data_IF_652356309855
#
_entry.id   IF_652356309855
#
_cell.length_a   1.000
_cell.length_b   1.000
_cell.length_c   1.000
_cell.angle_alpha   90.00
_cell.angle_beta   90.00
_cell.angle_gamma   90.00
#
_symmetry.space_group_name_H-M   'P 1'
#
loop_
_entity.id
_entity.type
_entity.pdbx_description
1 polymer ?
#
# COMPACT_ATOMS: atom_id res chain seq x y z
N UNK A 1 28.64 -6.75 -3.29
CA UNK A 1 28.02 -6.58 -4.40
C UNK A 1 27.66 -5.20 -4.45
N UNK A 2 27.72 -4.00 -5.62
CA UNK A 2 27.06 -3.21 -5.34
C UNK A 2 25.65 -2.93 -5.09
N UNK A 3 25.08 -1.99 -4.45
CA UNK A 3 23.52 -1.71 -4.24
C UNK A 3 22.82 -1.33 -5.50
N UNK A 4 23.91 -0.39 -6.49
CA UNK A 4 22.96 -0.35 -7.41
C UNK A 4 22.75 -1.75 -8.51
N UNK A 5 23.92 -2.11 -8.52
CA UNK A 5 23.62 -3.34 -9.59
C UNK A 5 22.83 -4.67 -8.82
N UNK A 6 22.57 -4.37 -7.18
CA UNK A 6 21.55 -4.99 -6.80
C UNK A 6 19.70 -5.13 -7.35
N UNK A 7 19.64 -3.59 -7.04
CA UNK A 7 18.50 -2.94 -7.46
C UNK A 7 18.38 -3.16 -9.32
N UNK A 8 19.18 -3.26 -10.37
CA UNK A 8 19.32 -3.18 -11.65
C UNK A 8 19.07 -4.98 -12.21
N UNK A 9 19.59 -5.70 -11.15
CA UNK A 9 18.86 -6.42 -11.44
C UNK A 9 17.84 -7.25 -10.98
N UNK A 10 17.51 -6.46 -9.95
CA UNK A 10 16.04 -6.93 -9.32
C UNK A 10 15.03 -6.28 -10.51
N UNK A 11 15.39 -5.01 -11.19
CA UNK A 11 14.44 -4.46 -12.03
C UNK A 11 14.03 -4.95 -13.14
N UNK A 12 15.17 -5.64 -14.03
CA UNK A 12 15.41 -6.68 -14.59
C UNK A 12 14.88 -7.72 -14.73
N UNK A 13 14.59 -8.70 -13.44
CA UNK A 13 13.96 -9.88 -13.56
C UNK A 13 12.13 -9.26 -12.97
N UNK A 14 12.07 -7.97 -12.09
CA UNK A 14 10.79 -7.94 -11.87
C UNK A 14 10.26 -7.54 -13.29
N UNK A 15 10.58 -6.79 -14.08
CA UNK A 15 10.01 -6.85 -15.67
C UNK A 15 9.99 -7.67 -16.75
N UNK A 16 11.26 -8.55 -16.50
CA UNK A 16 10.88 -9.81 -17.45
C UNK A 16 10.09 -10.50 -16.64
N UNK A 17 9.62 -10.76 -15.53
CA UNK A 17 8.35 -11.60 -15.24
C UNK A 17 6.91 -11.03 -15.22
N UNK A 18 6.86 -9.45 -15.37
CA UNK A 18 5.76 -8.97 -15.70
C UNK A 18 5.22 -9.10 -17.16
N UNK A 19 6.65 -9.26 -18.00
CA UNK A 19 6.06 -9.34 -19.55
C UNK A 19 5.89 -10.84 -19.59
N UNK A 20 6.91 -11.55 -19.50
CA UNK A 20 6.92 -13.27 -19.92
C UNK A 20 5.91 -13.97 -18.89
N UNK A 21 5.91 -13.65 -17.78
CA UNK A 21 5.13 -14.20 -16.72
C UNK A 21 3.63 -14.30 -16.75
N UNK A 22 3.75 -12.80 -16.49
CA UNK A 22 2.22 -12.11 -16.41
C UNK A 22 1.18 -12.25 -17.72
N UNK A 23 2.06 -12.26 -18.48
CA UNK A 23 1.44 -12.63 -20.28
C UNK A 23 0.95 -14.29 -20.42
N UNK A 24 1.84 -14.99 -19.53
CA UNK A 24 1.73 -16.15 -20.07
C UNK A 24 0.18 -16.41 -19.34
N UNK A 25 -0.22 -15.96 -17.78
CA UNK A 25 -0.46 -16.04 -16.93
C UNK A 25 -1.99 -15.72 -17.11
N UNK A 26 -2.29 -14.68 -17.76
CA UNK A 26 -3.31 -13.97 -18.15
C UNK A 26 -4.06 -14.47 -19.44
N UNK A 27 -3.29 -15.14 -20.30
CA UNK A 27 -3.60 -16.38 -21.34
C UNK A 27 -4.13 -17.22 -21.09
N UNK A 28 -3.37 -17.95 -20.07
CA UNK A 28 -3.68 -19.06 -19.49
C UNK A 28 -4.58 -19.30 -18.73
N UNK A 29 -5.71 -18.42 -18.14
CA UNK A 29 -6.63 -17.62 -17.68
C UNK A 29 -7.69 -17.24 -18.36
N UNK A 30 -7.85 -17.11 -19.49
CA UNK A 30 -8.48 -16.51 -20.78
C UNK A 30 -9.47 -14.98 -20.19
N UNK A 31 -8.42 -14.60 -19.94
CA UNK A 31 -8.67 -12.98 -20.16
C UNK A 31 -8.29 -12.24 -21.48
N UNK A 32 -9.19 -11.64 -21.65
CA UNK A 32 -9.92 -11.04 -23.03
C UNK A 32 -9.54 -9.53 -22.52
N UNK A 33 -8.57 -8.97 -23.38
CA UNK A 33 -8.63 -7.62 -23.20
C UNK A 33 -9.47 -6.35 -23.34
N UNK A 34 -10.55 -7.45 -24.15
CA UNK A 34 -11.33 -6.25 -24.81
C UNK A 34 -13.01 -6.34 -23.99
N UNK A 35 -13.02 -7.73 -23.10
CA UNK A 35 -14.15 -7.74 -22.37
C UNK A 35 -14.57 -6.38 -21.38
N UNK A 36 -16.23 -6.06 -21.41
CA UNK A 36 -16.45 -4.97 -20.91
C UNK A 36 -15.76 -4.88 -18.76
N UNK A 37 -15.35 -3.94 -18.48
CA UNK A 37 -15.31 -4.60 -17.04
C UNK A 37 -16.73 -4.23 -16.31
N UNK A 38 -16.75 -4.72 -15.21
CA UNK A 38 -18.27 -4.51 -14.55
C UNK A 38 -18.57 -2.94 -13.91
N UNK A 39 -17.41 -2.20 -13.74
CA UNK A 39 -17.56 -1.09 -13.61
C UNK A 39 -18.35 -0.04 -14.80
N UNK A 40 -18.02 -0.33 -16.19
CA UNK A 40 -18.41 -0.02 -17.40
C UNK A 40 -20.09 -0.70 -17.62
N UNK A 41 -20.10 -1.92 -17.33
CA UNK A 41 -21.29 -2.73 -18.18
C UNK A 41 -22.44 -2.51 -16.78
N UNK A 42 -22.11 -2.47 -15.34
CA UNK A 42 -22.80 -2.02 -14.37
C UNK A 42 -23.17 -0.31 -13.80
N UNK A 43 -22.62 0.10 -14.87
CA UNK A 43 -22.57 1.52 -14.23
C UNK A 43 -23.49 2.47 -13.32
N UNK A 44 -23.76 2.54 -12.84
CA UNK A 44 -24.89 3.45 -11.23
C UNK A 44 -24.72 4.61 -10.92
N UNK A 45 -22.61 5.19 -10.91
CA UNK A 45 -22.31 6.02 -10.75
C UNK A 45 -22.24 5.93 -9.18
N UNK A 46 -22.68 5.25 -9.09
CA UNK A 46 -22.85 4.90 -7.41
C UNK A 46 -21.61 4.01 -6.94
N UNK A 47 -21.92 2.70 -6.89
CA UNK A 47 -21.32 1.25 -6.67
C UNK A 47 -20.48 1.06 -7.63
N UNK A 48 -20.59 1.24 -8.76
CA UNK A 48 -20.11 0.85 -10.20
C UNK A 48 -19.60 2.13 -11.37
N UNK A 49 -18.51 2.82 -11.33
CA UNK A 49 -18.10 4.09 -11.58
C UNK A 49 -16.99 3.76 -13.02
N UNK A 50 -16.42 3.43 -13.89
CA UNK A 50 -15.44 3.63 -14.49
C UNK A 50 -14.62 4.87 -14.48
N UNK A 51 -13.32 3.97 -13.75
CA UNK A 51 -12.56 5.06 -13.27
C UNK A 51 -11.34 5.18 -14.31
N UNK A 52 -10.20 6.29 -13.93
CA UNK A 52 -9.53 6.49 -15.15
C UNK A 52 -8.26 5.32 -14.65
N UNK A 53 -7.69 4.59 -15.53
CA UNK A 53 -6.40 3.94 -15.23
C UNK A 53 -5.38 3.98 -14.58
N UNK A 54 -4.87 5.65 -14.51
CA UNK A 54 -4.04 6.42 -13.60
C UNK A 54 -4.72 5.95 -12.34
N UNK A 55 -5.62 6.56 -11.88
CA UNK A 55 -6.41 6.54 -11.00
C UNK A 55 -6.47 5.01 -9.53
N UNK A 56 -6.98 4.57 -11.18
CA UNK A 56 -6.99 2.95 -10.28
C UNK A 56 -5.74 2.07 -9.92
N UNK A 57 -4.22 2.64 -10.85
CA UNK A 57 -3.11 2.00 -10.36
C UNK A 57 -2.24 2.55 -8.74
N UNK A 58 -2.67 3.84 -8.87
CA UNK A 58 -2.28 4.79 -7.96
C UNK A 58 -3.22 4.31 -6.64
N UNK A 59 -3.98 3.91 -6.38
CA UNK A 59 -4.86 3.49 -5.44
C UNK A 59 -4.41 2.29 -5.15
N UNK A 60 -4.31 0.98 -6.21
CA UNK A 60 -3.98 0.03 -6.04
C UNK A 60 -2.20 0.03 -5.35
N UNK A 61 -1.46 0.94 -6.05
CA UNK A 61 -0.28 1.13 -5.46
C UNK A 61 -0.30 1.52 -4.05
N UNK A 62 -1.01 2.51 -3.80
CA UNK A 62 -0.96 2.97 -2.56
C UNK A 62 -1.39 1.84 -1.27
N UNK A 63 -2.53 0.75 -1.30
CA UNK A 63 -3.11 -0.19 -0.99
C UNK A 63 -1.83 -1.31 -0.31
N UNK A 64 -1.21 -1.06 -0.95
CA UNK A 64 -0.08 -2.42 -1.48
C UNK A 64 1.34 -1.97 -1.01
N UNK A 65 1.65 -0.66 -1.03
CA UNK A 65 3.15 0.17 -0.87
C UNK A 65 2.86 0.24 0.75
N UNK A 66 2.34 0.12 1.36
CA UNK A 66 1.98 0.58 2.72
C UNK A 66 3.27 0.04 3.72
N UNK A 67 3.41 0.63 4.93
CA UNK A 67 4.19 0.19 5.90
C UNK A 67 5.12 -0.97 5.97
N UNK A 68 4.61 -2.17 6.12
CA UNK A 68 4.55 -3.49 5.71
C UNK A 68 5.15 -3.93 4.80
N UNK A 69 5.58 -3.36 3.66
CA UNK A 69 6.37 -4.13 2.69
C UNK A 69 8.07 -3.40 2.77
N UNK A 70 7.84 -2.20 3.57
CA UNK A 70 9.06 -1.67 3.86
C UNK A 70 9.73 -2.13 5.15
N UNK A 71 9.01 -2.27 6.63
CA UNK A 71 9.56 -2.28 7.47
C UNK A 71 9.48 -4.34 7.46
N UNK A 72 9.05 -4.65 7.24
CA UNK A 72 9.25 -6.09 6.70
C UNK A 72 11.03 -6.47 5.62
N UNK A 73 11.04 -6.02 5.07
CA UNK A 73 12.50 -5.94 4.51
C UNK A 73 13.08 -5.46 5.43
N UNK A 74 13.47 -4.36 5.89
CA UNK A 74 14.01 -3.94 6.95
C UNK A 74 14.28 -5.12 8.20
N UNK A 75 13.23 -5.42 8.46
CA UNK A 75 13.33 -6.75 9.95
C UNK A 75 13.94 -7.83 8.94
N UNK A 76 13.50 -8.32 7.69
CA UNK A 76 13.95 -9.94 7.47
C UNK A 76 15.54 -9.47 6.67
N UNK A 77 16.62 -8.37 7.20
CA UNK A 77 17.50 -8.09 6.55
C UNK A 77 18.34 -8.61 7.70
N UNK A 78 17.77 -8.90 8.58
CA UNK A 78 18.42 -9.41 9.99
C UNK A 78 19.00 -10.80 9.68
N UNK A 79 18.33 -11.50 8.73
CA UNK A 79 18.86 -12.63 8.21
C UNK A 79 19.58 -12.61 7.29
N UNK A 80 19.93 -11.61 6.33
CA UNK A 80 21.00 -11.53 5.59
C UNK A 80 20.26 -10.61 4.18
N UNK A 81 21.34 -10.07 3.97
CA UNK A 81 20.64 -9.57 2.39
C UNK A 81 20.15 -10.50 1.49
N UNK A 82 20.77 -11.42 1.09
CA UNK A 82 20.69 -12.07 -0.32
C UNK A 82 19.18 -13.33 0.29
N UNK A 83 19.48 -13.67 1.27
CA UNK A 83 17.92 -14.50 1.34
C UNK A 83 16.49 -13.62 1.54
N UNK A 84 16.82 -12.16 1.73
CA UNK A 84 15.70 -11.22 1.88
C UNK A 84 15.58 -11.23 0.00
N UNK A 85 16.86 -10.71 -0.63
CA UNK A 85 16.04 -10.61 -1.99
C UNK A 85 15.66 -11.36 -2.76
N UNK A 86 15.99 -12.78 -2.41
CA UNK A 86 15.67 -14.12 -3.50
C UNK A 86 14.14 -14.01 -2.66
N UNK A 87 13.97 -14.15 -1.60
CA UNK A 87 11.88 -13.71 -1.14
C UNK A 87 11.33 -12.69 -1.95
N UNK A 88 12.21 -11.49 -1.62
CA UNK A 88 11.18 -10.32 -2.34
C UNK A 88 10.99 -10.79 -3.86
N UNK A 89 12.32 -11.38 -4.73
CA UNK A 89 11.96 -11.53 -6.18
C UNK A 89 10.89 -12.90 -6.38
N UNK A 90 11.51 -13.76 -5.72
CA UNK A 90 10.32 -14.96 -6.11
C UNK A 90 9.68 -14.86 -5.09
N UNK A 91 9.39 -14.65 -4.37
CA UNK A 91 7.86 -14.54 -3.46
C UNK A 91 7.24 -13.65 -4.00
N UNK A 92 7.47 -12.29 -4.23
CA UNK A 92 6.49 -11.28 -4.70
C UNK A 92 6.26 -11.53 -6.87
N UNK A 93 7.05 -12.50 -7.37
CA UNK A 93 6.56 -13.11 -8.55
C UNK A 93 5.39 -13.80 -8.46
N UNK A 94 5.80 -15.26 -8.05
CA UNK A 94 5.44 -16.55 -7.78
C UNK A 94 3.80 -16.68 -6.68
N UNK A 95 3.91 -15.73 -5.46
CA UNK A 95 3.33 -15.71 -4.42
C UNK A 95 2.13 -14.53 -4.45
N UNK A 96 2.97 -13.23 -4.39
CA UNK A 96 2.36 -12.00 -4.29
C UNK A 96 1.57 -11.35 -5.22
N UNK A 97 2.44 -11.33 -6.30
CA UNK A 97 1.73 -10.94 -8.14
C UNK A 97 0.51 -12.03 -8.69
N UNK A 98 0.82 -13.18 -7.85
CA UNK A 98 -0.23 -14.02 -8.59
C UNK A 98 -1.27 -13.90 -7.92
N UNK A 99 -1.24 -14.01 -6.83
CA UNK A 99 -2.09 -13.62 -6.16
C UNK A 99 -3.43 -12.59 -5.54
N UNK A 100 -2.43 -11.04 -6.13
CA UNK A 100 -3.34 -10.18 -6.31
C UNK A 100 -3.96 -10.32 -7.89
N UNK A 101 -3.47 -10.69 -8.34
CA UNK A 101 -3.91 -10.85 -10.40
C UNK A 101 -5.36 -11.75 -9.77
N UNK A 102 -4.78 -12.92 -9.30
CA UNK A 102 -6.04 -13.98 -9.33
C UNK A 102 -7.39 -13.64 -8.37
N UNK A 103 -7.09 -12.87 -7.58
CA UNK A 103 -7.87 -11.90 -6.75
C UNK A 103 -8.66 -11.53 -7.10
N UNK A 104 -7.74 -10.07 -8.09
CA UNK A 104 -8.90 -9.21 -9.10
C UNK A 104 -9.45 -10.02 -10.19
N UNK A 105 -8.70 -10.77 -10.88
CA UNK A 105 -9.52 -11.35 -12.19
C UNK A 105 -10.81 -12.33 -11.14
N UNK A 106 -10.62 -13.14 -10.21
CA UNK A 106 -11.91 -13.59 -9.75
C UNK A 106 -13.29 -12.86 -9.33
N UNK A 107 -12.50 -11.70 -8.96
CA UNK A 107 -13.68 -10.19 -8.63
C UNK A 107 -14.10 -9.69 -9.33
N UNK A 108 -13.70 -9.72 -11.04
CA UNK A 108 -14.46 -8.63 -12.03
C UNK A 108 -14.86 -10.02 -12.91
N UNK A 109 -14.42 -11.26 -13.08
CA UNK A 109 -15.26 -12.29 -13.55
C UNK A 109 -17.00 -12.54 -12.52
N UNK A 110 -16.84 -12.28 -11.03
CA UNK A 110 -17.58 -12.23 -10.50
C UNK A 110 -18.51 -10.84 -10.35
N UNK A 111 -18.53 -10.19 -11.38
CA UNK A 111 -19.38 -8.79 -11.24
C UNK A 111 -18.90 -7.90 -10.44
N UNK A 112 -17.64 -7.49 -9.67
CA UNK A 112 -16.97 -6.96 -8.77
C UNK A 112 -17.19 -7.07 -7.31
N UNK A 113 -17.68 -8.78 -7.32
CA UNK A 113 -17.61 -8.92 -5.74
C UNK A 113 -16.47 -9.07 -5.15
N UNK A 114 -16.87 -8.80 -3.83
CA UNK A 114 -15.68 -8.83 -2.57
C UNK A 114 -15.25 -10.49 -2.31
N UNK A 115 -13.74 -10.59 -1.80
CA UNK A 115 -13.19 -12.51 -1.49
C UNK A 115 -14.45 -12.86 -0.63
N UNK A 116 -14.99 -12.59 0.38
CA UNK A 116 -16.33 -12.67 1.34
C UNK A 116 -17.07 -13.16 0.66
N UNK A 117 -18.04 -12.49 -0.63
CA UNK A 117 -18.46 -13.05 -1.19
C UNK A 117 -18.30 -14.16 -2.48
N UNK A 118 -17.21 -14.72 -2.68
CA UNK A 118 -16.29 -15.27 -3.71
C UNK A 118 -16.23 -16.36 -2.98
N UNK A 119 -16.04 -16.59 -1.68
CA UNK A 119 -16.02 -17.34 -0.39
C UNK A 119 -17.39 -18.21 -0.26
N UNK A 120 -17.98 -16.98 0.07
CA UNK A 120 -19.54 -17.99 0.04
C UNK A 120 -20.24 -18.89 -1.19
N UNK A 121 -19.56 -18.33 -2.97
CA UNK A 121 -19.72 -18.74 -4.01
C UNK A 121 -19.64 -19.92 -4.55
N UNK A 122 -18.41 -20.00 -3.63
CA UNK A 122 -17.30 -21.58 -4.34
C UNK A 122 -17.36 -22.62 -2.70
N UNK A 123 -17.61 -21.68 -1.52
CA UNK A 123 -17.25 -22.74 -0.26
C UNK A 123 -18.52 -22.67 0.39
N UNK A 124 -19.56 -21.78 0.29
CA UNK A 124 -20.72 -21.98 1.08
C UNK A 124 -20.35 -20.82 2.00
N UNK A 125 -21.53 -20.80 2.51
CA UNK A 125 -22.21 -19.46 4.08
C UNK A 125 -20.94 -19.63 5.00
N UNK A 126 -20.58 -20.79 5.82
CA UNK A 126 -20.13 -21.07 6.82
C UNK A 126 -18.10 -20.88 6.07
N UNK A 127 -18.00 -20.65 5.26
CA UNK A 127 -16.34 -20.41 4.93
C UNK A 127 -16.41 -19.22 4.85
N UNK A 128 -17.59 -18.63 4.33
CA UNK A 128 -17.93 -16.95 4.52
C UNK A 128 -17.56 -16.42 5.86
N UNK A 129 -18.13 -17.14 6.61
CA UNK A 129 -18.30 -16.22 8.02
C UNK A 129 -17.05 -16.46 9.14
N UNK A 130 -16.04 -17.79 8.24
CA UNK A 130 -15.01 -18.18 9.38
C UNK A 130 -14.09 -16.98 8.51
N UNK A 131 -14.08 -16.86 7.38
CA UNK A 131 -13.01 -15.97 6.59
C UNK A 131 -13.04 -14.73 6.90
N UNK A 132 -14.80 -14.25 7.43
CA UNK A 132 -15.06 -12.66 8.03
C UNK A 132 -14.19 -12.64 9.12
N UNK A 133 -14.11 -13.22 10.04
CA UNK A 133 -13.76 -13.44 11.46
C UNK A 133 -12.45 -13.22 11.39
N UNK A 134 -11.73 -14.43 10.86
CA UNK A 134 -10.23 -14.07 10.68
C UNK A 134 -10.13 -13.10 9.87
N UNK A 135 -10.60 -12.35 9.00
CA UNK A 135 -10.25 -11.26 8.24
C UNK A 135 -10.38 -9.85 9.07
N UNK A 136 -11.32 -10.03 10.36
CA UNK A 136 -11.65 -9.00 11.49
C UNK A 136 -10.44 -9.47 12.19
N UNK A 137 -10.46 -10.21 12.93
CA UNK A 137 -9.05 -10.22 14.17
C UNK A 137 -7.87 -10.15 13.27
N UNK A 138 -7.06 -10.16 12.30
CA UNK A 138 -6.05 -9.68 11.27
C UNK A 138 -6.26 -8.47 11.26
N UNK A 139 -7.16 -7.91 10.28
CA UNK A 139 -7.22 -6.14 11.00
C UNK A 139 -6.97 -5.53 12.20
N UNK A 140 -7.53 -6.18 12.85
CA UNK A 140 -7.29 -5.95 14.64
C UNK A 140 -5.79 -6.29 14.95
N UNK A 141 -5.23 -7.06 14.61
CA UNK A 141 -3.84 -7.71 15.00
C UNK A 141 -2.75 -6.71 14.50
N UNK A 142 -2.89 -6.23 13.00
CA UNK A 142 -2.33 -5.19 11.68
C UNK A 142 -2.37 -3.95 12.22
N UNK A 143 -3.67 -3.74 12.52
CA UNK A 143 -3.80 -2.47 13.08
C UNK A 143 -3.08 -1.73 14.83
N UNK A 144 -3.11 -3.29 15.54
CA UNK A 144 -2.40 -3.18 16.79
C UNK A 144 -0.90 -2.89 16.74
N UNK A 145 -0.44 -3.80 15.21
CA UNK A 145 1.42 -3.97 15.41
C UNK A 145 1.87 -2.41 14.94
N UNK A 146 0.91 -2.02 13.82
CA UNK A 146 1.25 -0.86 12.74
C UNK A 146 0.92 0.68 13.86
N UNK A 147 -0.25 1.11 14.97
CA UNK A 147 -0.01 1.81 16.16
C UNK A 147 1.13 1.77 17.03
N UNK A 148 1.52 0.50 17.33
CA UNK A 148 2.77 0.50 17.89
C UNK A 148 4.00 0.53 17.38
N UNK A 149 4.16 0.61 16.77
CA UNK A 149 5.38 0.85 15.07
C UNK A 149 5.18 2.39 15.43
N UNK A 150 3.95 3.27 15.09
CA UNK A 150 4.26 4.34 14.72
C UNK A 150 3.87 5.45 15.71
N UNK A 151 3.43 4.69 16.70
CA UNK A 151 3.74 5.54 18.21
C UNK A 151 5.44 5.64 18.59
N UNK A 152 5.96 4.26 18.46
CA UNK A 152 7.68 4.53 18.45
C UNK A 152 8.43 5.60 17.60
N UNK A 153 7.66 5.72 16.50
CA UNK A 153 8.56 6.95 15.68
C UNK A 153 8.21 8.09 16.13
N UNK A 154 7.18 8.27 17.37
CA UNK A 154 6.74 9.86 17.62
C UNK A 154 7.76 10.00 19.40
N UNK A 155 7.99 9.25 19.61
CA UNK A 155 8.16 8.82 21.38
C UNK A 155 9.69 9.71 21.20
N UNK A 156 9.68 10.65 22.27
CA UNK A 156 10.57 11.79 22.44
C UNK A 156 11.36 11.06 23.69
N UNK A 157 11.12 10.51 24.46
CA UNK A 157 11.43 9.82 25.80
C UNK A 157 11.95 8.11 25.76
N UNK A 158 13.52 7.81 26.01
CA UNK A 158 13.74 7.04 26.58
C UNK A 158 13.40 6.28 28.02
N UNK A 159 13.45 5.36 28.50
CA UNK A 159 13.58 5.13 29.71
C UNK A 159 14.96 4.65 29.87
N UNK A 160 15.85 4.94 30.60
CA UNK A 160 17.57 4.34 30.87
C UNK A 160 16.99 3.33 31.44
N UNK A 161 17.87 2.22 32.10
CA UNK A 161 18.57 1.32 32.70
C UNK A 161 17.84 1.30 34.46
N UNK A 162 17.95 2.11 34.62
CA UNK A 162 18.11 3.25 36.22
C UNK A 162 16.06 3.46 36.31
N UNK A 163 15.43 3.00 35.33
CA UNK A 163 14.42 3.50 35.13
C UNK A 163 13.84 5.06 35.01
N UNK A 164 14.75 5.95 34.62
CA UNK A 164 14.84 7.46 34.94
C UNK A 164 14.38 7.90 33.09
N UNK A 165 12.93 8.64 33.60
CA UNK A 165 12.47 8.81 31.76
C UNK A 165 13.20 10.00 31.49
N UNK A 166 14.00 10.17 30.24
CA UNK A 166 15.23 11.19 29.18
C UNK A 166 14.77 11.10 27.62
N UNK A 167 15.02 12.68 27.71
CA UNK A 167 14.91 12.80 26.07
C UNK A 167 15.33 11.50 25.38
N UNK A 168 15.34 11.05 24.61
CA UNK A 168 15.78 10.40 23.70
C UNK A 168 16.85 11.32 22.65
N UNK A 169 17.72 10.35 22.14
CA UNK A 169 18.62 11.61 21.20
C UNK A 169 18.39 11.51 20.32
N UNK A 170 17.27 10.46 19.72
CA UNK A 170 16.20 11.11 18.77
C UNK A 170 14.98 12.08 18.76
N UNK A 171 14.95 12.25 19.86
CA UNK A 171 13.37 13.43 19.93
C UNK A 171 12.95 14.36 18.72
N UNK A 172 14.03 14.82 18.73
CA UNK A 172 13.78 16.45 17.70
C UNK A 172 13.58 15.72 16.28
N UNK A 173 14.04 14.66 16.03
CA UNK A 173 13.70 13.95 15.02
C UNK A 173 12.53 13.27 14.86
N UNK A 174 11.96 13.00 15.85
CA UNK A 174 10.57 11.92 16.06
C UNK A 174 9.73 12.97 16.27
N UNK A 175 10.22 14.32 16.87
CA UNK A 175 8.81 15.50 16.68
C UNK A 175 8.97 16.17 15.74
N UNK A 176 9.70 15.80 14.25
CA UNK A 176 9.63 16.49 13.59
C UNK A 176 8.81 15.42 12.39
N UNK A 177 8.97 14.31 12.64
CA UNK A 177 7.98 13.13 12.14
C UNK A 177 6.78 13.45 12.96
N UNK A 178 6.61 13.55 14.11
CA UNK A 178 5.22 13.73 14.30
C UNK A 178 4.49 15.31 13.60
N UNK A 179 4.89 16.14 13.73
CA UNK A 179 5.16 17.81 12.85
C UNK A 179 4.25 17.23 11.60
N UNK A 180 5.78 16.17 10.65
CA UNK A 180 5.35 16.26 9.61
C UNK A 180 4.22 15.47 8.97
N UNK A 181 3.84 14.36 10.22
CA UNK A 181 2.47 13.57 9.85
C UNK A 181 1.18 14.58 9.91
N UNK A 182 0.78 15.42 10.93
CA UNK A 182 -0.26 15.98 11.34
C UNK A 182 0.06 16.90 10.18
N UNK A 183 0.76 17.37 9.11
CA UNK A 183 0.74 18.32 8.15
C UNK A 183 0.20 17.99 7.16
N UNK A 184 0.72 16.75 6.68
CA UNK A 184 0.06 15.67 5.81
C UNK A 184 -1.34 15.49 6.11
N UNK A 185 -2.07 15.01 7.24
CA UNK A 185 -3.65 15.04 7.16
C UNK A 185 -4.00 16.34 6.84
N UNK A 186 -3.72 17.94 7.70
CA UNK A 186 -4.31 18.77 7.43
C UNK A 186 -4.38 19.31 5.89
N UNK A 187 -2.89 18.95 5.14
CA UNK A 187 -2.99 19.33 3.80
C UNK A 187 -3.79 18.16 3.18
N UNK A 188 -3.77 17.19 3.39
CA UNK A 188 -5.06 16.55 2.38
C UNK A 188 -6.39 16.54 2.54
N UNK A 189 -6.56 17.06 3.28
CA UNK A 189 -8.31 17.67 3.67
C UNK A 189 -7.92 19.09 2.94
N UNK A 190 -7.01 19.67 3.01
CA UNK A 190 -6.87 21.33 2.28
C UNK A 190 -7.23 20.96 0.59
N UNK A 191 -6.06 19.96 0.45
CA UNK A 191 -5.98 19.30 -1.14
C UNK A 191 -7.67 18.71 -1.54
N UNK A 192 -7.90 18.31 -0.89
CA UNK A 192 -9.70 17.64 -0.94
C UNK A 192 -10.49 18.77 -1.35
N UNK A 193 -10.58 19.70 -0.22
CA UNK A 193 -10.91 21.13 -0.68
C UNK A 193 -11.14 22.16 -1.55
N UNK A 194 -9.93 21.64 -1.98
CA UNK A 194 -9.01 22.64 -3.09
C UNK A 194 -9.98 21.61 -4.75
N UNK A 195 -9.31 20.49 -4.51
CA UNK A 195 -9.72 19.92 -5.87
C UNK A 195 -11.51 20.19 -6.17
N UNK A 196 -12.26 19.72 -5.05
CA UNK A 196 -13.74 19.74 -5.21
C UNK A 196 -14.38 21.35 -5.96
N UNK A 197 -13.15 22.54 -5.44
CA UNK A 197 -13.66 23.95 -5.23
C UNK A 197 -13.42 24.28 -6.65
N UNK A 198 -11.98 23.52 -7.35
CA UNK A 198 -11.30 24.33 -8.64
C UNK A 198 -11.49 23.35 -9.82
N UNK A 199 -11.77 21.98 -9.34
CA UNK A 199 -12.00 20.74 -10.42
C UNK A 199 -10.62 20.38 -10.44
N UNK A 200 -9.81 20.69 -9.86
CA UNK A 200 -8.15 19.92 -10.50
C UNK A 200 -8.21 18.64 -10.85
N UNK A 201 -7.53 18.15 -11.72
CA UNK A 201 -7.29 17.31 -12.05
C UNK A 201 -5.98 17.07 -13.02
N UNK A 202 -5.48 15.88 -12.74
CA UNK A 202 -4.36 15.30 -13.76
C UNK A 202 -3.24 16.62 -13.15
N UNK A 203 -2.28 16.85 -14.00
CA UNK A 203 -0.89 16.96 -13.51
C UNK A 203 -0.84 18.79 -12.74
N UNK A 204 -1.90 19.14 -12.71
CA UNK A 204 -2.70 20.19 -11.74
C UNK A 204 -2.19 19.79 -10.13
N UNK A 205 -3.39 18.85 -10.12
CA UNK A 205 -3.25 17.52 -8.85
C UNK A 205 -1.95 17.67 -8.08
N UNK A 206 -1.29 16.75 -9.10
CA UNK A 206 -0.29 16.23 -8.83
C UNK A 206 1.09 17.30 -8.50
N UNK A 207 1.18 18.24 -9.24
CA UNK A 207 1.79 20.28 -8.66
C UNK A 207 1.58 20.67 -7.35
N UNK A 208 -0.28 20.57 -7.00
CA UNK A 208 -0.43 21.48 -5.54
C UNK A 208 0.34 20.10 -5.01
N UNK A 209 0.10 19.05 -4.88
CA UNK A 209 0.01 18.03 -3.93
C UNK A 209 1.58 17.62 -3.65
N UNK A 210 2.71 17.82 -4.66
CA UNK A 210 3.92 18.06 -3.92
C UNK A 210 4.23 19.65 -3.21
N UNK A 211 3.51 20.54 -3.87
CA UNK A 211 3.80 21.48 -3.02
C UNK A 211 3.41 21.32 -1.55
N UNK A 212 1.70 20.74 -1.39
CA UNK A 212 1.69 19.90 0.09
C UNK A 212 2.69 19.75 0.59
N UNK A 213 3.60 18.56 0.38
CA UNK A 213 4.44 17.82 0.91
C UNK A 213 5.08 18.26 1.10
N UNK A 214 6.04 19.61 -0.17
CA UNK A 214 7.22 20.14 0.43
C UNK A 214 6.85 20.97 1.36
N UNK A 215 5.71 21.57 2.00
CA UNK A 215 5.58 22.46 2.85
C UNK A 215 5.27 21.39 4.26
N UNK A 216 4.87 20.86 4.30
CA UNK A 216 4.68 19.73 5.26
C UNK A 216 6.15 19.52 6.10
N UNK A 217 7.46 19.12 4.58
CA UNK A 217 8.60 18.93 4.86
C UNK A 217 8.73 20.10 6.17
N UNK A 218 9.08 21.26 4.94
CA UNK A 218 9.61 22.29 5.57
C UNK A 218 9.57 22.73 7.32
N UNK A 219 7.83 23.27 7.19
CA UNK A 219 7.39 23.27 8.67
C UNK A 219 8.04 21.91 9.79
N UNK A 220 7.64 21.23 9.63
CA UNK A 220 7.84 20.13 10.09
C UNK A 220 9.44 19.66 10.60
N UNK A 221 10.10 20.10 9.63
CA UNK A 221 11.69 20.15 10.57
C UNK A 221 12.01 21.72 11.04
N UNK A 222 11.30 22.96 10.77
CA UNK A 222 11.85 23.79 11.59
C UNK A 222 10.85 24.14 12.54
N UNK A 223 9.43 23.45 12.52
CA UNK A 223 8.73 23.28 13.94
C UNK A 223 8.34 22.10 14.73
N UNK A 224 9.43 21.36 15.38
CA UNK A 224 9.31 19.80 16.16
C UNK A 224 8.40 19.93 16.83
N UNK A 225 7.32 18.59 17.38
CA UNK A 225 6.47 18.66 18.65
C UNK A 225 7.33 18.76 19.74
#
# INVERSE_FOLDING_TARGET
MNTLVIVLIAAVVLFGAYVFYGRWLANKWGIDPKAKTPAVEFNDGKDFVPTNGWTVFSHQFSSIAGAGPVTGAIQAAAFGWLPVLLWVLIGGVFFGAVADFGALYASVKNKGKSMGKLIEKYIGKTGRKLFLIFSWIFCCIVVAAFADMVAGTFNAYTVTDAGVTELAAAATTNGAAGMISIMFMVFAGVLGLIQKKFNLTGWKEAVVGIVCIVASFAIGMNCPL
#
